data_IF_679905846279
#
_entry.id   IF_679905846279
#
_cell.length_a   1.000
_cell.length_b   1.000
_cell.length_c   1.000
_cell.angle_alpha   90.00
_cell.angle_beta   90.00
_cell.angle_gamma   90.00
#
_symmetry.space_group_name_H-M   'P 1'
#
loop_
_entity.id
_entity.type
_entity.pdbx_description
1 polymer ?
#
# COMPACT_ATOMS: atom_id res chain seq x y z
N UNK A 1 23.16 6.34 -8.23
CA UNK A 1 22.73 6.40 -7.07
C UNK A 1 24.11 7.14 -6.14
N UNK A 2 23.15 7.68 -5.32
CA UNK A 2 23.41 8.99 -4.07
C UNK A 2 23.40 8.70 -2.82
N UNK A 3 24.31 9.42 -2.19
CA UNK A 3 24.64 9.31 -0.70
C UNK A 3 23.10 10.40 -0.24
N UNK A 4 22.18 9.57 0.89
CA UNK A 4 21.44 10.74 1.71
C UNK A 4 21.43 10.60 2.91
N UNK A 5 21.33 11.70 3.76
CA UNK A 5 21.43 11.73 5.06
C UNK A 5 19.96 11.45 5.55
N UNK A 6 19.81 10.29 6.74
CA UNK A 6 18.29 10.38 7.14
C UNK A 6 18.50 10.45 8.99
N UNK A 7 17.48 11.26 9.40
CA UNK A 7 17.56 11.00 11.00
C UNK A 7 16.48 10.83 11.35
N UNK A 8 17.08 9.58 12.26
CA UNK A 8 16.23 8.84 13.08
C UNK A 8 16.52 8.76 14.78
N UNK A 9 15.70 9.02 15.58
CA UNK A 9 16.19 8.94 17.06
C UNK A 9 17.32 10.21 17.67
N UNK A 10 16.98 11.07 16.69
CA UNK A 10 18.28 12.22 16.42
C UNK A 10 19.92 11.36 16.40
N UNK A 11 19.93 10.72 15.68
CA UNK A 11 20.64 10.19 14.98
C UNK A 11 20.51 10.49 13.55
N UNK A 12 21.79 10.30 12.71
CA UNK A 12 21.94 10.89 11.30
C UNK A 12 23.00 9.48 10.64
N UNK A 13 21.75 9.26 9.55
CA UNK A 13 22.58 7.79 9.19
C UNK A 13 22.45 8.32 7.22
N UNK A 14 23.90 7.42 6.79
CA UNK A 14 23.62 7.95 5.43
C UNK A 14 23.85 6.70 4.89
N UNK A 15 22.47 6.78 3.66
CA UNK A 15 22.45 5.68 3.02
C UNK A 15 22.54 5.87 1.41
N UNK A 16 22.49 4.62 1.02
CA UNK A 16 22.59 4.20 -0.54
C UNK A 16 21.22 4.90 -1.17
N UNK A 17 21.05 6.23 -1.76
CA UNK A 17 19.52 6.20 -2.16
C UNK A 17 19.40 6.06 -3.95
N UNK A 18 18.21 5.26 -4.50
CA UNK A 18 18.21 5.45 -6.20
C UNK A 18 17.98 6.76 -6.45
N UNK A 19 18.50 7.05 -7.53
CA UNK A 19 18.16 8.58 -8.34
C UNK A 19 16.60 8.64 -8.12
N UNK A 20 16.19 9.55 -8.00
CA UNK A 20 14.67 10.24 -7.93
C UNK A 20 13.74 9.88 -6.61
N UNK A 21 14.72 8.85 -5.55
CA UNK A 21 13.99 8.15 -4.60
C UNK A 21 14.55 8.95 -3.47
N UNK A 22 14.78 10.18 -3.30
CA UNK A 22 15.32 10.90 -2.11
C UNK A 22 13.93 11.40 -1.36
N UNK A 23 13.01 11.96 -1.83
CA UNK A 23 12.26 12.51 -1.10
C UNK A 23 11.29 11.18 -0.92
N UNK A 24 10.86 9.84 -1.52
CA UNK A 24 10.36 8.93 -0.47
C UNK A 24 11.34 8.23 0.55
N UNK A 25 12.46 8.72 0.26
CA UNK A 25 13.51 7.93 1.32
C UNK A 25 13.03 8.85 2.83
N UNK A 26 12.82 10.50 2.55
CA UNK A 26 12.84 10.91 3.35
C UNK A 26 12.14 11.35 4.14
N UNK A 27 10.38 10.45 3.53
CA UNK A 27 8.98 10.69 4.03
C UNK A 27 8.79 9.44 5.13
N UNK A 28 9.93 8.21 4.28
CA UNK A 28 10.04 6.93 5.00
C UNK A 28 10.59 6.85 6.56
N UNK A 29 11.82 7.90 6.20
CA UNK A 29 12.56 7.90 7.31
C UNK A 29 11.34 8.61 8.49
N UNK A 30 10.84 9.73 7.78
CA UNK A 30 10.05 11.26 8.95
C UNK A 30 9.33 9.91 9.48
N UNK A 31 8.35 8.99 8.90
CA UNK A 31 6.93 7.81 9.31
C UNK A 31 7.65 7.34 10.16
N UNK A 32 8.85 6.41 10.01
CA UNK A 32 9.85 5.71 10.64
C UNK A 32 9.72 6.35 12.17
N UNK A 33 10.53 7.32 12.06
CA UNK A 33 10.73 8.48 13.23
C UNK A 33 9.65 8.45 14.11
N UNK A 34 8.48 9.00 13.44
CA UNK A 34 6.94 9.72 13.82
C UNK A 34 6.90 8.32 14.70
N UNK A 35 6.53 6.93 13.92
CA UNK A 35 5.93 5.77 14.89
C UNK A 35 6.98 5.33 16.32
N UNK A 36 8.43 5.58 15.90
CA UNK A 36 9.22 5.23 16.95
C UNK A 36 8.79 5.92 18.55
N UNK A 37 8.72 7.59 18.21
CA UNK A 37 8.04 8.33 18.72
C UNK A 37 6.74 8.11 20.04
N UNK A 38 5.67 7.68 18.87
CA UNK A 38 4.76 6.76 19.58
C UNK A 38 4.41 6.01 19.84
N UNK A 39 5.63 4.82 19.98
CA UNK A 39 5.81 4.06 20.71
C UNK A 39 6.56 3.72 22.07
N UNK A 40 7.37 4.72 21.96
CA UNK A 40 7.91 5.10 23.05
C UNK A 40 7.28 6.09 24.29
N UNK A 41 6.27 7.05 23.72
CA UNK A 41 5.02 7.62 24.19
C UNK A 41 4.19 6.34 25.14
N UNK A 42 3.78 5.19 24.44
CA UNK A 42 2.88 4.20 24.85
C UNK A 42 3.37 3.73 26.17
N UNK A 43 4.68 3.47 26.16
CA UNK A 43 5.37 2.54 26.93
C UNK A 43 6.53 3.40 27.20
N UNK A 44 6.20 3.73 28.24
CA UNK A 44 7.70 4.24 28.82
C UNK A 44 8.93 3.60 29.02
N UNK A 45 8.86 2.17 29.31
CA UNK A 45 10.10 1.31 29.53
C UNK A 45 10.36 0.73 28.32
N UNK A 46 10.53 0.91 26.70
CA UNK A 46 10.66 0.21 25.84
C UNK A 46 12.45 1.43 25.63
N UNK A 47 13.74 0.34 25.05
CA UNK A 47 14.57 0.95 24.74
C UNK A 47 14.49 1.83 23.63
N UNK A 48 15.63 2.02 22.97
CA UNK A 48 15.71 2.50 21.64
C UNK A 48 15.45 2.09 20.47
N UNK A 49 16.33 0.47 20.86
CA UNK A 49 16.24 -0.66 19.10
C UNK A 49 14.78 -1.45 19.45
N UNK A 50 14.04 -2.01 20.65
CA UNK A 50 12.48 -2.29 20.87
C UNK A 50 11.32 -1.82 20.20
N UNK A 51 11.75 -0.11 20.82
CA UNK A 51 10.62 0.97 19.92
C UNK A 51 11.31 0.92 18.54
N UNK A 52 12.05 0.85 17.89
CA UNK A 52 13.16 0.49 16.91
C UNK A 52 11.77 -0.43 16.14
N UNK A 53 12.30 -1.47 16.83
CA UNK A 53 11.74 -2.89 15.61
C UNK A 53 10.12 -2.90 16.08
N UNK A 54 9.36 -2.55 17.13
CA UNK A 54 8.10 -2.19 17.01
C UNK A 54 7.64 -1.55 16.17
N UNK A 55 8.25 -0.27 15.84
CA UNK A 55 8.25 0.75 14.88
C UNK A 55 7.94 0.09 13.30
N UNK A 56 9.07 -0.54 12.99
CA UNK A 56 9.26 -1.37 11.73
C UNK A 56 7.96 -2.24 11.50
N UNK A 57 7.63 -3.12 13.02
CA UNK A 57 6.61 -4.22 12.29
C UNK A 57 5.38 -3.29 12.15
N UNK A 58 5.00 -2.29 13.11
CA UNK A 58 3.55 -1.40 13.05
C UNK A 58 3.30 -1.06 11.59
N UNK A 59 4.67 -0.68 10.78
CA UNK A 59 4.59 -0.39 9.86
C UNK A 59 4.93 -0.89 8.19
N UNK A 60 5.42 -2.60 8.79
CA UNK A 60 5.19 -3.54 7.82
C UNK A 60 4.23 -3.83 7.84
N UNK A 61 3.27 -4.05 9.24
CA UNK A 61 1.87 -4.92 9.24
C UNK A 61 0.56 -3.75 9.00
N UNK A 62 1.16 -2.34 9.14
CA UNK A 62 0.15 -1.49 8.04
C UNK A 62 0.32 -1.72 6.28
N UNK A 63 1.81 -2.07 6.10
CA UNK A 63 1.45 -2.18 4.57
C UNK A 63 1.15 -3.29 3.94
N UNK A 64 1.25 -4.63 4.32
CA UNK A 64 0.86 -6.18 4.66
C UNK A 64 -1.10 -5.68 4.35
N UNK A 65 -1.36 -4.97 5.30
CA UNK A 65 -3.10 -4.65 5.44
C UNK A 65 -3.37 -4.07 4.24
N UNK A 66 -2.75 -2.44 3.73
CA UNK A 66 -3.23 -1.66 2.73
C UNK A 66 -2.69 -2.83 1.52
N UNK A 67 -2.14 -3.81 1.18
CA UNK A 67 -1.96 -4.73 0.23
C UNK A 67 -2.91 -5.32 0.00
N UNK A 68 -3.28 -6.12 1.21
CA UNK A 68 -4.38 -7.10 1.28
C UNK A 68 -5.74 -6.40 0.69
N UNK A 69 -5.71 -4.91 1.43
CA UNK A 69 -7.18 -4.30 0.79
C UNK A 69 -7.43 -4.05 -0.38
N UNK A 70 -5.91 -3.61 -1.12
CA UNK A 70 -6.02 -3.25 -2.71
C UNK A 70 -6.34 -4.43 -3.44
N UNK A 71 -5.89 -5.34 -2.86
CA UNK A 71 -5.93 -6.86 -3.68
C UNK A 71 -7.93 -6.81 -3.76
N UNK A 72 -8.28 -6.78 -2.86
CA UNK A 72 -9.69 -7.17 -2.51
C UNK A 72 -10.40 -6.50 -3.46
N UNK A 73 -10.14 -5.25 -3.56
CA UNK A 73 -10.64 -3.88 -3.92
C UNK A 73 -10.29 -4.10 -5.55
N UNK A 74 -9.18 -4.66 -6.31
CA UNK A 74 -9.00 -4.40 -7.69
C UNK A 74 -10.16 -6.26 -7.98
N UNK A 75 -9.88 -7.28 -7.05
CA UNK A 75 -10.76 -8.58 -7.40
C UNK A 75 -12.51 -8.25 -7.46
N UNK A 76 -12.94 -7.04 -6.49
CA UNK A 76 -14.39 -6.50 -6.75
C UNK A 76 -14.60 -5.96 -8.06
N UNK A 77 -13.74 -5.04 -8.13
CA UNK A 77 -13.92 -3.94 -9.56
C UNK A 77 -13.82 -5.08 -10.92
N UNK A 78 -12.89 -6.11 -10.93
CA UNK A 78 -13.26 -7.21 -11.72
C UNK A 78 -14.04 -8.05 -11.74
N UNK A 79 -14.38 -8.34 -10.85
CA UNK A 79 -16.36 -9.22 -10.83
C UNK A 79 -17.33 -8.17 -11.33
N UNK A 80 -17.40 -7.25 -11.11
CA UNK A 80 -18.11 -5.61 -11.45
C UNK A 80 -17.96 -5.91 -12.87
N UNK A 81 -17.09 -5.33 -13.67
CA UNK A 81 -16.40 -5.44 -15.21
C UNK A 81 -16.90 -6.82 -15.39
N UNK A 82 -16.84 -8.15 -15.76
CA UNK A 82 -16.91 -9.50 -15.73
C UNK A 82 -19.03 -9.66 -15.59
N UNK A 83 -18.95 -9.00 -14.80
CA UNK A 83 -20.44 -9.37 -14.60
C UNK A 83 -21.40 -8.28 -15.35
N UNK A 84 -20.73 -7.39 -16.01
CA UNK A 84 -21.14 -6.14 -16.74
C UNK A 84 -21.25 -6.84 -18.32
N UNK A 85 -19.90 -7.21 -18.47
CA UNK A 85 -19.52 -8.08 -20.38
C UNK A 85 -20.47 -9.09 -20.21
N UNK A 86 -20.45 -9.58 -18.98
CA UNK A 86 -22.02 -10.83 -19.26
C UNK A 86 -22.98 -10.53 -19.45
N UNK A 87 -23.73 -9.44 -18.94
CA UNK A 87 -24.99 -9.08 -19.25
C UNK A 87 -25.15 -8.30 -20.67
N UNK A 88 -23.97 -7.44 -20.93
CA UNK A 88 -23.88 -7.14 -22.27
C UNK A 88 -23.80 -8.28 -23.14
N UNK A 89 -23.63 -9.57 -22.92
CA UNK A 89 -23.19 -10.32 -24.03
C UNK A 89 -24.65 -11.11 -24.54
N UNK A 90 -25.15 -10.84 -23.05
CA UNK A 90 -26.87 -11.56 -23.40
C UNK A 90 -27.55 -10.37 -24.09
N UNK A 91 -27.51 -9.58 -23.23
CA UNK A 91 -28.33 -8.32 -24.00
C UNK A 91 -28.62 -8.57 -25.89
N UNK A 92 -26.71 -8.15 -26.40
CA UNK A 92 -26.81 -8.14 -27.64
C UNK A 92 -27.19 -9.67 -28.42
N UNK A 93 -26.54 -10.59 -27.70
CA UNK A 93 -27.37 -12.33 -28.41
C UNK A 93 -28.73 -12.39 -28.31
N UNK A 94 -29.38 -12.08 -27.24
CA UNK A 94 -31.14 -11.78 -27.04
C UNK A 94 -31.54 -10.80 -28.00
N UNK A 95 -30.75 -10.11 -28.52
CA UNK A 95 -31.38 -9.15 -29.65
C UNK A 95 -31.32 -10.11 -31.05
N UNK A 96 -30.20 -10.39 -31.53
CA UNK A 96 -29.82 -11.60 -32.15
C UNK A 96 -30.59 -12.72 -32.53
N UNK A 97 -31.28 -13.11 -31.66
CA UNK A 97 -32.40 -14.42 -31.64
C UNK A 97 -33.62 -13.86 -32.00
N UNK A 98 -34.35 -12.85 -31.10
CA UNK A 98 -35.19 -11.80 -31.44
C UNK A 98 -35.48 -11.86 -32.78
N UNK A 99 -34.06 -11.12 -33.99
CA UNK A 99 -34.58 -10.73 -34.91
C UNK A 99 -34.44 -11.76 -36.15
N UNK A 100 -33.42 -12.99 -35.90
CA UNK A 100 -33.75 -14.80 -36.17
C UNK A 100 -35.21 -14.71 -36.24
N UNK A 101 -35.58 -14.78 -35.16
CA UNK A 101 -36.93 -15.58 -34.91
C UNK A 101 -38.23 -14.92 -35.89
N UNK A 102 -38.08 -13.48 -36.98
CA UNK A 102 -38.71 -13.12 -37.31
C UNK A 102 -38.43 -13.00 -38.93
N UNK A 103 -37.26 -13.78 -39.01
CA UNK A 103 -37.48 -14.18 -40.88
C UNK A 103 -37.87 -15.22 -41.11
#
# INVERSE_FOLDING_TARGET
>A
MKSCTVKLLNKSYELKCPEGEEANLLLAAQKLNSQIMLNKKKAKQLDDFHSLLLAALDISHELVLCKTQQAQQHHQVNQFITSLESKINKMVNGELEATAART
#
